data_IF_760761963230
#
_entry.id   IF_760761963230
#
_cell.length_a   1.000
_cell.length_b   1.000
_cell.length_c   1.000
_cell.angle_alpha   90.00
_cell.angle_beta   90.00
_cell.angle_gamma   90.00
#
_symmetry.space_group_name_H-M   'P 1'
#
loop_
_entity.id
_entity.type
_entity.pdbx_description
1 polymer ?
#
# COMPACT_ATOMS: atom_id res chain seq x y z
N UNK A 1 -9.73 -18.67 5.96
CA UNK A 1 -9.15 -18.71 4.88
C UNK A 1 -9.65 -20.82 4.65
N UNK A 2 -8.29 -21.27 5.66
CA UNK A 2 -8.55 -22.61 5.77
C UNK A 2 -9.62 -23.08 5.58
N UNK A 3 -10.75 -23.23 6.36
CA UNK A 3 -12.05 -23.43 7.18
C UNK A 3 -12.68 -23.13 5.52
N UNK A 4 -12.80 -21.81 4.58
CA UNK A 4 -12.83 -21.67 3.41
C UNK A 4 -12.65 -22.64 2.31
N UNK A 5 -10.97 -22.78 1.97
CA UNK A 5 -11.28 -24.18 1.07
C UNK A 5 -11.34 -25.11 1.32
N UNK A 6 -11.46 -25.78 2.92
CA UNK A 6 -11.54 -26.84 3.64
C UNK A 6 -13.12 -27.30 3.16
N UNK A 7 -14.37 -26.16 3.34
CA UNK A 7 -16.10 -25.99 3.26
C UNK A 7 -16.05 -25.72 1.87
N UNK A 8 -15.34 -24.95 0.57
CA UNK A 8 -15.22 -25.25 -0.27
C UNK A 8 -14.85 -26.91 -1.10
N UNK A 9 -14.10 -27.65 -0.60
CA UNK A 9 -13.68 -28.67 -1.03
C UNK A 9 -14.70 -29.63 -0.82
N UNK A 10 -15.17 -29.51 0.67
CA UNK A 10 -16.44 -30.66 1.06
C UNK A 10 -17.81 -30.46 -0.01
N UNK A 11 -17.77 -29.33 -0.03
CA UNK A 11 -19.34 -28.72 -0.82
C UNK A 11 -18.51 -28.95 -2.57
N UNK A 12 -17.66 -29.03 -3.01
CA UNK A 12 -17.64 -29.32 -4.75
C UNK A 12 -17.71 -30.91 -4.86
N UNK A 13 -17.23 -31.73 -3.39
CA UNK A 13 -17.29 -33.09 -3.60
C UNK A 13 -18.71 -33.50 -3.40
N UNK A 14 -19.81 -32.70 -3.23
CA UNK A 14 -20.99 -33.67 -3.03
C UNK A 14 -21.72 -32.98 -3.93
N UNK A 15 -21.75 -32.24 -5.26
CA UNK A 15 -22.38 -31.57 -6.13
C UNK A 15 -21.66 -32.03 -7.18
N UNK A 16 -20.72 -33.01 -7.28
CA UNK A 16 -20.12 -33.60 -8.97
C UNK A 16 -21.45 -34.88 -9.27
N UNK A 17 -22.31 -34.19 -9.60
CA UNK A 17 -23.54 -35.54 -10.55
C UNK A 17 -23.57 -36.80 -10.54
N UNK A 18 -24.57 -37.50 -10.46
CA UNK A 18 -25.05 -38.56 -10.57
C UNK A 18 -24.69 -39.26 -12.02
N UNK A 19 -23.71 -40.01 -12.17
CA UNK A 19 -23.13 -40.99 -13.34
C UNK A 19 -24.41 -41.93 -13.64
N UNK A 20 -25.29 -41.69 -14.87
CA UNK A 20 -25.77 -43.27 -15.17
C UNK A 20 -24.84 -43.89 -16.27
N UNK A 21 -25.02 -45.09 -16.13
CA UNK A 21 -24.30 -46.53 -16.75
C UNK A 21 -23.26 -46.40 -17.54
N UNK A 22 -22.24 -46.77 -16.57
CA UNK A 22 -21.45 -47.79 -17.21
C UNK A 22 -20.28 -48.06 -15.92
N UNK A 23 -20.41 -49.38 -15.40
CA UNK A 23 -19.95 -49.62 -14.07
C UNK A 23 -18.43 -49.83 -14.32
N UNK A 24 -17.55 -49.06 -14.16
CA UNK A 24 -15.85 -48.97 -13.80
C UNK A 24 -15.87 -47.98 -12.92
N UNK A 25 -16.12 -48.53 -11.48
CA UNK A 25 -16.69 -47.24 -10.44
C UNK A 25 -15.24 -46.71 -9.81
N UNK A 26 -14.20 -47.45 -9.52
CA UNK A 26 -13.45 -47.10 -8.66
C UNK A 26 -12.41 -45.66 -9.74
N UNK A 27 -12.24 -45.62 -11.10
CA UNK A 27 -11.53 -44.40 -12.03
C UNK A 27 -12.51 -43.63 -12.25
N UNK A 28 -13.54 -43.32 -12.26
CA UNK A 28 -14.63 -42.79 -13.03
C UNK A 28 -14.26 -41.48 -11.70
N UNK A 29 -14.46 -41.44 -10.37
CA UNK A 29 -14.59 -40.89 -9.36
C UNK A 29 -13.55 -39.82 -9.31
N UNK A 30 -12.17 -40.46 -9.18
CA UNK A 30 -11.28 -39.43 -9.33
C UNK A 30 -11.10 -38.73 -10.14
N UNK A 31 -11.46 -38.68 -11.60
CA UNK A 31 -11.41 -37.87 -12.61
C UNK A 31 -12.30 -36.33 -12.44
N UNK A 32 -13.55 -36.81 -11.99
CA UNK A 32 -14.38 -35.86 -10.96
C UNK A 32 -13.73 -34.90 -9.98
N UNK A 33 -12.56 -35.45 -9.04
CA UNK A 33 -12.22 -34.84 -8.10
C UNK A 33 -11.08 -33.75 -8.34
N UNK A 34 -10.23 -34.44 -9.93
CA UNK A 34 -8.86 -33.74 -9.88
C UNK A 34 -9.29 -32.25 -10.25
N UNK A 35 -10.23 -31.87 -11.16
CA UNK A 35 -9.81 -30.35 -11.34
C UNK A 35 -10.19 -29.44 -9.72
N UNK A 36 -11.01 -29.96 -8.89
CA UNK A 36 -11.24 -29.74 -7.78
C UNK A 36 -9.76 -29.49 -6.73
N UNK A 37 -9.37 -30.83 -6.96
CA UNK A 37 -7.47 -31.04 -6.37
C UNK A 37 -6.98 -29.80 -6.98
N UNK A 38 -6.78 -30.21 -8.25
CA UNK A 38 -6.02 -29.03 -9.44
C UNK A 38 -5.92 -27.25 -8.89
N UNK A 39 -7.75 -27.00 -8.41
CA UNK A 39 -7.49 -25.46 -7.98
C UNK A 39 -7.49 -25.46 -7.00
N UNK A 40 -7.21 -26.25 -5.77
CA UNK A 40 -7.36 -26.08 -4.05
C UNK A 40 -5.54 -26.08 -4.17
N UNK A 41 -5.01 -27.54 -5.05
CA UNK A 41 -3.54 -27.10 -4.82
C UNK A 41 -3.18 -26.13 -5.49
N UNK A 42 -3.08 -25.00 -6.54
CA UNK A 42 -3.24 -23.94 -6.76
C UNK A 42 -3.74 -22.79 -6.16
N UNK A 43 -4.43 -22.92 -5.56
CA UNK A 43 -5.17 -21.84 -4.04
C UNK A 43 -4.01 -21.63 -3.29
N UNK A 44 -3.47 -22.82 -2.80
CA UNK A 44 -2.94 -23.52 -1.69
C UNK A 44 -1.47 -22.67 -1.74
N UNK A 45 -0.90 -22.99 -3.21
CA UNK A 45 0.65 -22.56 -3.50
C UNK A 45 0.44 -21.07 -3.54
N UNK A 46 -0.70 -20.41 -3.95
CA UNK A 46 -0.95 -18.89 -3.68
C UNK A 46 -0.79 -18.73 -2.78
N UNK A 47 -1.77 -19.25 -2.15
CA UNK A 47 -1.77 -18.57 -0.52
C UNK A 47 -0.55 -18.88 0.56
N UNK A 48 0.77 -19.49 -0.14
CA UNK A 48 1.68 -20.37 0.58
C UNK A 48 2.78 -19.01 1.03
N UNK A 49 3.12 -17.97 0.70
CA UNK A 49 3.39 -16.60 0.96
C UNK A 49 2.47 -16.19 2.21
N UNK A 50 1.21 -16.19 2.36
CA UNK A 50 0.97 -15.71 3.73
C UNK A 50 0.39 -17.08 4.41
N UNK A 51 0.30 -18.39 4.19
CA UNK A 51 0.23 -19.43 5.18
C UNK A 51 1.67 -19.33 5.86
N UNK A 52 3.06 -19.30 4.98
CA UNK A 52 4.36 -18.97 5.48
C UNK A 52 4.53 -17.86 6.75
N UNK A 53 3.41 -16.65 6.17
CA UNK A 53 4.09 -15.46 7.04
C UNK A 53 2.84 -15.61 8.13
N UNK A 54 1.76 -16.71 7.74
CA UNK A 54 0.75 -16.82 9.31
C UNK A 54 1.12 -17.74 10.32
N UNK A 55 2.13 -18.59 10.09
CA UNK A 55 2.45 -20.06 10.81
C UNK A 55 4.13 -19.75 11.36
N UNK A 56 4.66 -19.50 10.23
CA UNK A 56 6.35 -19.79 10.32
C UNK A 56 6.99 -17.94 10.31
N UNK A 57 6.57 -17.80 10.22
CA UNK A 57 6.80 -16.03 10.71
C UNK A 57 6.87 -15.57 11.93
N UNK A 58 8.33 -14.71 12.44
CA UNK A 58 8.63 -14.61 13.52
C UNK A 58 7.57 -13.30 13.82
N UNK A 59 6.70 -13.39 14.78
CA UNK A 59 5.29 -12.55 15.32
C UNK A 59 4.16 -13.33 15.32
N UNK A 60 2.94 -12.02 15.89
CA UNK A 60 1.43 -12.40 15.52
C UNK A 60 1.17 -12.86 14.13
N UNK A 61 0.91 -13.75 13.63
CA UNK A 61 1.18 -13.55 11.97
C UNK A 61 -0.35 -13.18 11.57
N UNK A 62 -0.47 -12.71 10.46
CA UNK A 62 -0.99 -12.13 9.87
C UNK A 62 -2.65 -11.37 10.11
N UNK A 63 -3.56 -13.15 10.41
CA UNK A 63 -5.01 -12.92 11.05
C UNK A 63 -4.60 -12.36 12.60
N UNK A 64 -3.73 -12.55 13.28
CA UNK A 64 -3.69 -12.25 14.87
C UNK A 64 -3.71 -10.53 14.63
N UNK A 65 -2.82 -10.29 13.57
CA UNK A 65 -2.50 -8.76 13.78
C UNK A 65 -3.99 -7.60 13.35
N UNK A 66 -4.45 -8.52 12.21
CA UNK A 66 -5.73 -7.96 11.27
C UNK A 66 -6.40 -8.08 12.86
N UNK A 67 -7.11 -9.27 14.04
CA UNK A 67 -7.92 -9.50 14.85
C UNK A 67 -7.53 -8.56 16.46
N UNK A 68 -6.18 -8.12 16.35
CA UNK A 68 -5.19 -7.20 17.37
C UNK A 68 -5.38 -6.23 17.20
N UNK A 69 -5.39 -5.55 15.75
CA UNK A 69 -5.73 -4.20 15.61
C UNK A 69 -7.28 -3.76 16.26
N UNK A 70 -6.80 -3.52 17.51
CA UNK A 70 -7.92 -2.35 18.12
C UNK A 70 -7.63 -1.07 17.47
N UNK A 71 -8.32 -0.52 16.56
CA UNK A 71 -7.95 0.22 16.13
C UNK A 71 -8.89 1.22 16.82
N UNK A 72 -9.10 2.72 17.61
CA UNK A 72 -9.84 3.05 18.00
C UNK A 72 -11.13 3.05 16.90
N UNK A 73 -12.42 3.22 17.10
CA UNK A 73 -13.50 2.69 16.50
C UNK A 73 -13.64 4.37 15.68
N UNK A 74 -13.38 4.39 14.58
CA UNK A 74 -12.87 5.96 13.57
C UNK A 74 -12.03 4.98 12.40
N UNK A 75 -11.23 4.66 12.49
CA UNK A 75 -9.66 4.24 11.51
C UNK A 75 -9.72 3.50 10.94
N UNK A 76 -10.80 2.44 10.15
CA UNK A 76 -11.23 1.78 9.30
C UNK A 76 -10.95 1.96 7.82
N UNK A 77 -10.79 1.61 6.99
CA UNK A 77 -11.32 1.91 5.91
C UNK A 77 -12.54 1.61 4.99
N UNK A 78 -13.45 2.44 5.53
CA UNK A 78 -14.74 1.88 5.25
C UNK A 78 -15.00 1.38 3.94
N UNK A 79 -16.07 0.45 3.52
CA UNK A 79 -15.98 -0.38 2.36
C UNK A 79 -15.97 0.39 0.84
N UNK A 80 -16.05 1.87 0.75
CA UNK A 80 -15.57 2.38 -0.13
C UNK A 80 -14.01 2.37 -0.49
N UNK A 81 -13.48 2.81 0.29
CA UNK A 81 -12.17 2.74 0.78
C UNK A 81 -11.35 1.20 0.65
N UNK A 82 -12.02 0.61 0.88
CA UNK A 82 -11.42 -0.96 0.93
C UNK A 82 -11.98 -1.46 -1.08
N UNK A 83 -12.82 -1.09 -1.49
CA UNK A 83 -12.87 -1.50 -2.50
C UNK A 83 -12.01 -0.67 -3.69
N UNK A 84 -11.33 0.72 -3.74
CA UNK A 84 -10.72 1.40 -4.35
C UNK A 84 -9.49 0.87 -4.08
N UNK A 85 -9.02 0.36 -2.55
CA UNK A 85 -7.39 -0.32 -2.59
C UNK A 85 -7.42 -1.89 -3.64
N UNK A 86 -8.21 -2.48 -3.46
CA UNK A 86 -8.52 -3.43 -4.31
C UNK A 86 -8.78 -3.43 -5.39
N UNK A 87 -9.05 -2.29 -6.17
CA UNK A 87 -9.39 -1.94 -7.70
C UNK A 87 -7.65 -1.74 -8.21
N UNK A 88 -7.19 -0.95 -7.33
CA UNK A 88 -5.48 -0.86 -7.81
C UNK A 88 -4.74 -1.88 -7.76
N UNK A 89 -5.35 -3.21 -7.05
CA UNK A 89 -4.55 -4.67 -7.25
C UNK A 89 -4.88 -5.08 -8.32
N UNK A 90 -6.37 -5.07 -8.98
CA UNK A 90 -6.79 -5.78 -10.20
C UNK A 90 -6.75 -4.86 -11.60
N UNK A 91 -5.40 -3.55 -11.32
CA UNK A 91 -5.27 -3.10 -12.39
C UNK A 91 -4.35 -4.02 -12.72
N UNK A 92 -4.46 -3.89 -14.69
CA UNK A 92 -3.07 -4.78 -14.91
C UNK A 92 -2.39 -4.06 -15.15
N UNK A 93 -1.71 -2.71 -15.27
CA UNK A 93 -0.71 -1.73 -15.16
C UNK A 93 0.12 -2.04 -14.28
N UNK A 94 -0.48 -2.72 -12.62
CA UNK A 94 0.15 -3.04 -11.57
C UNK A 94 0.26 -4.19 -11.08
N UNK A 95 0.52 -5.20 -12.05
CA UNK A 95 0.97 -6.87 -11.77
C UNK A 95 2.61 -6.62 -12.43
N UNK A 96 3.11 -5.64 -11.91
CA UNK A 96 4.44 -5.38 -12.25
C UNK A 96 5.22 -5.18 -11.04
N UNK A 97 6.21 -5.73 -10.76
CA UNK A 97 6.72 -4.96 -9.64
C UNK A 97 6.97 -3.80 -9.05
N UNK A 98 6.09 -3.49 -7.78
CA UNK A 98 6.25 -2.13 -7.28
C UNK A 98 6.96 -1.84 -6.21
N UNK A 99 7.80 -0.86 -5.97
CA UNK A 99 8.75 -1.02 -4.86
C UNK A 99 8.01 -0.89 -3.34
N UNK A 100 8.22 -1.66 -2.44
CA UNK A 100 7.97 -1.34 -1.03
C UNK A 100 7.61 -0.13 -0.18
N UNK A 101 8.24 0.93 -0.78
CA UNK A 101 7.89 2.50 -0.43
C UNK A 101 7.20 3.15 -1.08
N UNK A 102 6.84 4.55 -0.86
CA UNK A 102 5.17 4.22 -0.72
C UNK A 102 4.61 4.98 -1.88
N UNK A 103 4.12 4.16 -2.60
CA UNK A 103 3.13 4.19 -3.11
C UNK A 103 1.69 4.19 -2.18
N UNK A 104 1.45 5.54 -2.01
CA UNK A 104 0.26 5.44 -1.53
C UNK A 104 -0.70 5.29 -2.30
N UNK A 105 -1.78 4.63 -2.03
CA UNK A 105 -3.54 3.92 -2.34
C UNK A 105 -3.93 5.67 -3.06
N UNK A 106 -3.44 6.45 -3.80
CA UNK A 106 -4.05 7.41 -3.81
C UNK A 106 -5.75 7.64 -3.45
N UNK A 107 -6.67 8.59 -2.77
CA UNK A 107 -7.94 8.10 -2.61
C UNK A 107 -8.97 8.45 -3.84
N UNK A 108 -8.51 9.10 -4.59
CA UNK A 108 -9.23 10.42 -5.62
C UNK A 108 -9.27 10.26 -6.67
N UNK A 109 -8.84 8.69 -7.28
CA UNK A 109 -9.31 8.52 -8.97
C UNK A 109 -10.01 7.50 -8.24
N UNK A 110 -11.56 7.94 -8.95
CA UNK A 110 -13.29 7.81 -8.68
C UNK A 110 -13.33 6.88 -9.83
N UNK A 111 -12.11 6.83 -10.80
CA UNK A 111 -12.25 5.58 -11.79
C UNK A 111 -11.78 4.31 -11.46
N UNK A 112 -11.52 4.33 -10.12
CA UNK A 112 -10.90 2.74 -9.79
C UNK A 112 -12.14 1.79 -9.20
N UNK A 113 -13.01 2.18 -8.45
CA UNK A 113 -14.31 1.38 -8.02
C UNK A 113 -14.97 0.28 -9.21
N UNK A 114 -15.17 1.00 -10.05
CA UNK A 114 -16.08 0.04 -11.26
C UNK A 114 -15.22 -1.04 -11.35
N UNK A 115 -14.20 -1.15 -11.63
CA UNK A 115 -12.95 -1.77 -12.13
C UNK A 115 -13.57 -3.18 -11.27
N UNK A 116 -13.48 -3.24 -9.27
CA UNK A 116 -14.05 -3.82 -9.14
C UNK A 116 -15.34 -4.69 -9.11
N UNK A 117 -15.92 -3.75 -9.02
CA UNK A 117 -17.50 -3.72 -9.50
C UNK A 117 -17.70 -4.46 -10.55
N UNK A 118 -17.52 -4.22 -12.07
CA UNK A 118 -17.16 -5.14 -13.42
C UNK A 118 -16.74 -6.03 -12.90
N UNK A 119 -15.69 -6.42 -12.03
CA UNK A 119 -14.86 -7.62 -11.90
C UNK A 119 -15.86 -8.87 -11.32
N UNK A 120 -16.32 -8.01 -10.30
CA UNK A 120 -17.38 -9.08 -9.52
C UNK A 120 -18.85 -9.12 -10.52
N UNK A 121 -19.55 -8.51 -11.04
CA UNK A 121 -20.40 -8.84 -11.75
C UNK A 121 -20.08 -9.57 -13.19
N UNK A 122 -18.63 -9.88 -14.06
CA UNK A 122 -18.43 -11.24 -14.63
C UNK A 122 -18.57 -11.96 -14.33
N UNK A 123 -17.70 -12.17 -12.99
CA UNK A 123 -18.28 -13.59 -12.31
C UNK A 123 -19.06 -13.60 -11.66
N UNK A 124 -20.21 -12.96 -11.68
CA UNK A 124 -21.32 -13.63 -10.98
C UNK A 124 -21.90 -13.97 -12.83
N UNK A 125 -22.05 -13.44 -13.55
CA UNK A 125 -22.31 -13.46 -15.16
C UNK A 125 -21.92 -14.70 -15.58
N UNK A 126 -20.72 -14.80 -15.11
CA UNK A 126 -20.27 -16.26 -15.68
C UNK A 126 -20.53 -17.51 -14.73
N UNK A 127 -20.88 -16.99 -13.56
CA UNK A 127 -21.10 -18.50 -12.72
C UNK A 127 -22.73 -18.54 -13.44
N UNK A 128 -23.52 -17.61 -13.52
CA UNK A 128 -24.83 -17.90 -13.90
C UNK A 128 -25.02 -18.82 -15.11
N UNK A 129 -24.24 -18.09 -16.27
CA UNK A 129 -23.83 -19.06 -16.99
C UNK A 129 -23.69 -20.28 -17.79
N UNK A 130 -22.33 -20.64 -16.32
CA UNK A 130 -21.46 -22.27 -15.96
C UNK A 130 -22.58 -22.93 -15.34
N UNK A 131 -23.29 -22.13 -14.63
CA UNK A 131 -24.67 -23.27 -13.76
C UNK A 131 -25.72 -23.10 -14.50
N UNK A 132 -26.13 -22.70 -15.55
CA UNK A 132 -26.91 -22.75 -16.42
C UNK A 132 -26.85 -23.73 -17.41
N UNK A 133 -25.49 -24.14 -18.00
CA UNK A 133 -25.20 -25.10 -19.09
C UNK A 133 -24.32 -26.01 -17.82
N UNK A 134 -24.22 -26.08 -16.92
CA UNK A 134 -23.87 -27.21 -16.22
C UNK A 134 -22.31 -27.87 -16.70
N UNK A 135 -22.17 -26.86 -17.13
CA UNK A 135 -20.35 -26.98 -17.40
C UNK A 135 -19.51 -27.22 -16.16
N UNK A 136 -18.21 -28.38 -16.34
CA UNK A 136 -17.59 -28.04 -15.24
C UNK A 136 -16.67 -27.42 -14.53
N UNK A 137 -16.04 -25.80 -14.80
CA UNK A 137 -15.65 -24.91 -13.81
C UNK A 137 -16.26 -24.05 -13.16
N UNK A 138 -18.03 -24.85 -12.58
CA UNK A 138 -18.35 -24.14 -11.37
C UNK A 138 -17.90 -24.37 -10.35
N UNK A 139 -17.83 -25.17 -9.98
CA UNK A 139 -16.83 -25.00 -8.34
C UNK A 139 -15.74 -24.19 -8.38
N UNK A 140 -15.10 -24.30 -9.39
CA UNK A 140 -13.72 -23.36 -9.26
C UNK A 140 -14.61 -21.75 -9.38
N UNK A 141 -15.13 -21.33 -10.20
CA UNK A 141 -15.93 -20.00 -10.65
C UNK A 141 -16.54 -19.65 -9.40
N UNK A 142 -17.80 -20.45 -8.57
CA UNK A 142 -18.54 -19.98 -7.43
C UNK A 142 -17.14 -19.57 -6.06
N UNK A 143 -15.82 -20.57 -6.64
CA UNK A 143 -15.14 -20.26 -4.94
C UNK A 143 -13.73 -18.95 -5.65
N UNK A 144 -13.87 -18.89 -6.45
CA UNK A 144 -13.54 -17.60 -7.00
C UNK A 144 -14.23 -16.23 -6.54
N UNK A 145 -15.38 -15.93 -6.64
CA UNK A 145 -16.67 -15.24 -6.05
C UNK A 145 -16.36 -15.04 -4.59
N UNK A 146 -16.48 -16.27 -4.06
CA UNK A 146 -16.24 -16.17 -2.22
C UNK A 146 -15.04 -15.75 -1.92
N UNK A 147 -13.80 -16.06 -2.52
CA UNK A 147 -12.54 -15.69 -2.11
C UNK A 147 -12.36 -13.97 -2.95
N UNK A 148 -13.66 -13.25 -3.87
CA UNK A 148 -13.17 -12.17 -4.48
C UNK A 148 -14.07 -11.36 -3.02
N UNK A 149 -14.98 -11.89 -2.27
CA UNK A 149 -15.91 -10.91 -1.15
C UNK A 149 -15.65 -10.98 0.11
N UNK A 150 -14.72 -12.09 0.22
CA UNK A 150 -14.11 -12.06 1.59
C UNK A 150 -12.91 -10.97 1.20
N UNK A 151 -12.01 -11.58 -0.03
CA UNK A 151 -11.19 -10.32 0.16
C UNK A 151 -11.52 -8.72 0.33
N UNK A 152 -12.89 -8.34 -0.82
CA UNK A 152 -13.42 -6.74 -0.56
C UNK A 152 -13.41 -6.73 0.88
N UNK A 153 -14.28 -7.77 1.80
CA UNK A 153 -14.43 -7.86 3.23
C UNK A 153 -13.01 -7.09 4.10
N UNK A 154 -12.08 -8.03 4.11
CA UNK A 154 -10.70 -8.11 4.24
C UNK A 154 -10.08 -6.60 4.29
N UNK A 155 -10.40 -5.97 2.52
CA UNK A 155 -9.87 -4.72 2.34
C UNK A 155 -10.39 -3.23 2.87
N UNK A 156 -11.46 -3.87 3.33
CA UNK A 156 -12.60 -2.78 4.05
C UNK A 156 -12.50 -2.67 5.95
N UNK A 157 -11.48 -3.44 5.94
CA UNK A 157 -11.21 -4.11 7.77
C UNK A 157 -9.53 -3.43 7.36
N UNK A 158 -8.50 -3.10 6.75
CA UNK A 158 -7.13 -2.63 6.61
C UNK A 158 -7.08 -1.46 7.29
N UNK A 159 -5.90 -1.37 8.60
CA UNK A 159 -5.87 -0.22 9.50
C UNK A 159 -5.45 0.82 7.86
N UNK A 160 -6.32 2.08 8.36
CA UNK A 160 -5.88 3.69 7.89
C UNK A 160 -4.78 3.56 8.77
N UNK A 161 -3.41 3.82 7.67
CA UNK A 161 -2.33 4.93 8.84
C UNK A 161 -2.36 6.29 7.64
N UNK A 162 -1.95 6.95 8.97
CA UNK A 162 -1.62 8.45 8.03
C UNK A 162 -1.33 9.10 6.73
N UNK A 163 -0.63 7.57 6.16
CA UNK A 163 -0.37 8.07 4.78
C UNK A 163 -1.07 7.08 4.07
N UNK A 164 -2.44 6.62 4.41
CA UNK A 164 -3.28 5.23 3.53
C UNK A 164 -2.65 3.92 3.79
N UNK A 165 -2.76 2.83 3.09
CA UNK A 165 -2.42 1.50 3.47
C UNK A 165 -1.29 1.28 2.92
N UNK A 166 -0.41 0.31 3.69
CA UNK A 166 0.44 -0.04 3.02
C UNK A 166 0.16 -1.37 2.14
N UNK A 167 0.93 -0.98 0.99
CA UNK A 167 1.15 -2.18 0.09
C UNK A 167 0.89 -3.47 0.51
N UNK A 168 2.41 -3.45 1.72
CA UNK A 168 2.31 -4.96 2.34
C UNK A 168 0.99 -5.51 2.42
N UNK A 169 -0.05 -4.81 3.22
CA UNK A 169 -0.78 -5.12 3.44
C UNK A 169 -2.33 -5.14 2.76
N UNK A 170 -1.91 -5.39 1.38
CA UNK A 170 -3.07 -5.46 -0.04
C UNK A 170 -2.46 -6.54 -0.51
N UNK A 171 -0.75 -6.59 -0.74
CA UNK A 171 -0.46 -8.19 -1.30
C UNK A 171 -1.32 -9.37 -1.50
N UNK A 172 -1.46 -9.73 -0.53
CA UNK A 172 -2.65 -11.16 -0.70
C UNK A 172 -3.44 -10.91 -1.92
N UNK A 173 -4.20 -9.55 -2.00
CA UNK A 173 -5.15 -9.28 -3.20
C UNK A 173 -4.70 -9.65 -4.60
N UNK A 174 -3.00 -9.70 -4.93
CA UNK A 174 -2.34 -10.43 -6.22
C UNK A 174 -2.80 -11.49 -6.38
N UNK A 175 -2.17 -12.56 -5.66
CA UNK A 175 -2.37 -14.54 -5.70
C UNK A 175 -4.45 -14.19 -5.84
N UNK A 176 -4.74 -13.52 -5.26
CA UNK A 176 -6.00 -13.56 -5.44
C UNK A 176 -6.75 -13.52 -6.62
N UNK A 177 -6.41 -11.96 -7.61
CA UNK A 177 -6.59 -11.32 -8.80
C UNK A 177 -6.46 -12.03 -9.65
N UNK A 178 -4.91 -12.62 -10.14
CA UNK A 178 -4.57 -13.76 -10.71
C UNK A 178 -5.25 -14.89 -10.72
N UNK A 179 -5.91 -15.45 -9.68
CA UNK A 179 -6.98 -16.41 -9.63
C UNK A 179 -8.16 -16.73 -10.12
N UNK A 180 -9.05 -15.37 -9.85
CA UNK A 180 -9.84 -14.77 -10.27
C UNK A 180 -9.98 -14.23 -11.94
N UNK A 181 -8.95 -13.82 -12.19
CA UNK A 181 -8.94 -14.10 -13.52
C UNK A 181 -8.86 -15.34 -14.46
N UNK A 182 -7.62 -16.31 -13.83
CA UNK A 182 -7.45 -17.87 -14.61
C UNK A 182 -8.72 -18.48 -14.56
N UNK A 183 -9.46 -18.53 -13.70
CA UNK A 183 -10.80 -19.30 -13.69
C UNK A 183 -11.94 -18.44 -14.24
N UNK A 184 -12.05 -17.41 -14.37
CA UNK A 184 -12.62 -16.78 -15.28
C UNK A 184 -13.00 -16.79 -16.74
N UNK A 185 -11.35 -16.54 -17.35
CA UNK A 185 -10.86 -17.69 -18.46
C UNK A 185 -11.18 -18.51 -19.18
N UNK A 186 -10.88 -19.28 -17.66
CA UNK A 186 -10.92 -20.70 -18.17
C UNK A 186 -12.44 -21.08 -18.52
N UNK A 187 -13.65 -20.54 -17.76
CA UNK A 187 -15.11 -20.73 -18.00
C UNK A 187 -15.59 -20.00 -19.37
N UNK A 188 -14.44 -18.75 -19.70
CA UNK A 188 -15.40 -17.96 -20.77
C UNK A 188 -14.79 -18.72 -21.88
N UNK A 189 -13.88 -19.74 -22.26
CA UNK A 189 -12.60 -20.50 -22.74
C UNK A 189 -13.80 -21.76 -22.93
N UNK A 190 -14.26 -22.23 -21.90
CA UNK A 190 -15.15 -23.04 -21.94
C UNK A 190 -17.07 -23.56 -22.11
N UNK A 191 -17.29 -21.93 -21.95
CA UNK A 191 -18.56 -21.24 -22.30
C UNK A 191 -18.23 -21.10 -24.27
N UNK A 192 -17.13 -20.50 -24.72
CA UNK A 192 -16.62 -20.50 -26.52
C UNK A 192 -16.76 -21.87 -26.96
N UNK A 193 -15.96 -23.06 -26.40
CA UNK A 193 -15.86 -23.66 -26.95
C UNK A 193 -17.23 -25.03 -27.17
N UNK A 194 -17.96 -24.59 -26.36
CA UNK A 194 -19.42 -25.27 -26.14
C UNK A 194 -20.31 -24.80 -27.04
N UNK A 195 -20.31 -23.39 -27.58
CA UNK A 195 -21.04 -22.88 -28.10
C UNK A 195 -20.57 -23.10 -29.69
N UNK A 196 -19.34 -23.46 -29.99
CA UNK A 196 -18.94 -23.75 -31.37
C UNK A 196 -19.14 -25.51 -31.33
N UNK A 197 -19.21 -26.39 -30.88
CA UNK A 197 -20.09 -27.55 -31.01
C UNK A 197 -21.36 -27.33 -31.22
N UNK A 198 -22.00 -26.42 -30.07
CA UNK A 198 -23.44 -26.50 -31.17
C UNK A 198 -23.98 -25.72 -32.06
N UNK A 199 -22.44 -24.81 -33.12
CA UNK A 199 -22.96 -24.58 -34.10
C UNK A 199 -22.22 -25.18 -35.25
N UNK A 200 -21.27 -26.27 -35.08
CA UNK A 200 -21.11 -27.29 -35.64
C UNK A 200 -21.98 -28.66 -35.91
N UNK A 201 -22.66 -28.82 -35.22
CA UNK A 201 -23.60 -29.57 -35.45
C UNK A 201 -25.27 -29.18 -36.53
N UNK A 202 -24.93 -28.34 -37.11
CA UNK A 202 -26.03 -27.45 -38.31
C UNK A 202 -24.85 -27.66 -39.63
N UNK A 203 -24.99 -28.73 -40.36
CA UNK A 203 -24.63 -29.26 -41.40
C UNK A 203 -24.43 -27.64 -42.37
N UNK A 204 -23.35 -27.20 -42.37
CA UNK A 204 -23.11 -26.21 -43.29
C UNK A 204 -21.41 -26.02 -43.44
N UNK A 205 -20.87 -26.35 -45.08
CA UNK A 205 -20.23 -26.00 -45.78
C UNK A 205 -18.75 -25.44 -44.39
N UNK A 206 -17.58 -26.28 -44.80
CA UNK A 206 -15.83 -26.02 -44.20
C UNK A 206 -15.63 -24.81 -45.11
N UNK A 207 -15.50 -24.09 -43.60
CA UNK A 207 -14.35 -22.98 -44.55
C UNK A 207 -14.19 -22.06 -43.15
N UNK A 208 -13.83 -22.23 -41.85
CA UNK A 208 -13.03 -21.59 -41.05
C UNK A 208 -12.29 -21.75 -39.87
N UNK A 209 -10.96 -22.71 -40.27
CA UNK A 209 -10.55 -23.05 -38.93
C UNK A 209 -10.06 -22.19 -37.86
N UNK A 210 -11.40 -21.49 -37.45
CA UNK A 210 -10.76 -20.26 -35.88
C UNK A 210 -10.40 -21.46 -34.93
N UNK A 211 -9.36 -21.39 -34.90
CA UNK A 211 -8.50 -21.58 -33.79
C UNK A 211 -9.14 -21.95 -32.75
N UNK A 212 -9.05 -22.80 -31.99
CA UNK A 212 -9.27 -23.04 -30.55
C UNK A 212 -8.12 -23.02 -29.58
N UNK A 213 -8.58 -21.66 -28.36
CA UNK A 213 -7.23 -22.03 -27.77
C UNK A 213 -6.69 -23.41 -27.36
N UNK A 214 -5.79 -23.90 -27.77
CA UNK A 214 -4.44 -25.12 -27.70
C UNK A 214 -4.95 -25.11 -26.18
N UNK A 215 -4.69 -26.26 -25.94
CA UNK A 215 -4.41 -27.04 -24.66
C UNK A 215 -3.67 -26.26 -23.97
N UNK A 216 -1.86 -25.97 -24.79
CA UNK A 216 -0.92 -25.03 -24.68
C UNK A 216 -0.87 -24.03 -24.54
N UNK A 217 -2.05 -23.11 -25.16
CA UNK A 217 -2.77 -21.58 -24.70
C UNK A 217 -3.28 -21.60 -23.12
N UNK A 218 -3.94 -22.39 -22.94
CA UNK A 218 -4.18 -22.47 -21.67
C UNK A 218 -3.02 -22.87 -20.60
N UNK A 219 -2.02 -23.57 -20.76
CA UNK A 219 -1.26 -24.19 -20.21
C UNK A 219 -0.01 -23.31 -19.72
N UNK A 220 -0.07 -22.30 -21.16
CA UNK A 220 0.58 -21.23 -21.52
C UNK A 220 0.50 -19.96 -20.90
N UNK A 221 -0.66 -19.76 -20.88
CA UNK A 221 -1.19 -18.29 -19.94
C UNK A 221 -1.11 -19.07 -18.31
N UNK A 222 -1.17 -19.71 -17.96
CA UNK A 222 -1.18 -20.88 -16.39
C UNK A 222 0.28 -20.37 -15.95
N UNK A 223 1.44 -20.61 -16.83
CA UNK A 223 2.53 -20.56 -16.52
C UNK A 223 3.05 -19.66 -16.60
N UNK A 224 2.44 -18.56 -17.13
CA UNK A 224 3.27 -17.07 -17.34
C UNK A 224 2.22 -16.34 -16.15
N UNK A 225 1.11 -16.72 -15.09
CA UNK A 225 0.58 -16.04 -14.59
C UNK A 225 1.36 -17.10 -13.01
N UNK A 226 1.78 -17.89 -13.11
CA UNK A 226 3.06 -18.71 -12.12
C UNK A 226 3.83 -17.85 -12.18
N UNK A 227 4.91 -17.49 -12.97
CA UNK A 227 5.99 -16.85 -13.52
C UNK A 227 5.81 -15.52 -12.91
N UNK A 228 4.38 -15.01 -13.39
CA UNK A 228 4.34 -12.97 -12.92
C UNK A 228 4.36 -13.74 -11.45
N UNK A 229 3.25 -14.27 -10.98
CA UNK A 229 3.43 -14.54 -9.30
C UNK A 229 4.81 -14.74 -8.62
N UNK A 230 5.69 -15.62 -9.66
CA UNK A 230 7.02 -15.75 -8.69
C UNK A 230 8.05 -14.79 -8.93
N UNK A 231 8.14 -13.68 -10.50
CA UNK A 231 8.47 -12.39 -10.33
C UNK A 231 8.35 -11.65 -9.12
N UNK A 232 6.51 -11.40 -9.03
CA UNK A 232 6.54 -10.35 -8.17
C UNK A 232 6.90 -11.04 -6.50
N UNK A 233 7.28 -12.41 -6.51
CA UNK A 233 7.92 -12.60 -5.26
C UNK A 233 9.18 -11.61 -4.97
N UNK A 234 9.14 -10.49 -4.24
CA UNK A 234 9.96 -9.41 -4.07
C UNK A 234 11.08 -10.10 -3.45
N UNK A 235 12.69 -9.85 -3.99
CA UNK A 235 13.48 -10.25 -3.05
C UNK A 235 13.67 -9.61 -2.17
N UNK A 236 14.12 -10.35 -0.55
CA UNK A 236 13.93 -9.15 0.43
C UNK A 236 15.00 -8.18 0.38
N UNK A 237 15.92 -8.09 -0.65
CA UNK A 237 16.97 -6.98 -1.12
C UNK A 237 16.22 -5.75 -2.07
N UNK A 238 14.92 -5.62 -2.58
CA UNK A 238 14.95 -4.09 -2.65
C UNK A 238 15.46 -2.71 -2.09
N UNK A 239 16.56 -2.88 -1.86
CA UNK A 239 17.38 -1.99 -0.85
C UNK A 239 16.18 -0.99 -1.07
N UNK A 240 16.88 -0.27 0.16
CA UNK A 240 15.76 1.27 0.55
C UNK A 240 15.20 2.00 -0.72
N UNK A 241 13.94 1.57 -0.43
CA UNK A 241 12.79 1.95 -1.85
C UNK A 241 12.72 3.27 -2.28
N UNK A 242 13.56 4.07 -1.80
CA UNK A 242 13.42 5.69 -1.83
C UNK A 242 13.53 6.55 -3.12
N UNK A 243 12.65 7.31 -2.97
CA UNK A 243 12.35 7.81 -4.38
C UNK A 243 13.31 8.43 -4.92
N UNK A 244 13.52 8.72 -5.60
CA UNK A 244 14.89 9.35 -6.48
C UNK A 244 14.90 10.22 -5.97
N UNK A 245 14.16 11.61 -5.40
CA UNK A 245 14.18 12.48 -4.86
C UNK A 245 14.89 12.83 -3.52
N UNK A 246 14.60 11.82 -3.10
CA UNK A 246 15.57 11.29 -1.69
C UNK A 246 16.70 10.97 -1.60
N UNK A 247 17.13 10.43 -2.80
CA UNK A 247 18.20 9.46 -2.55
C UNK A 247 19.38 10.51 -2.22
N UNK A 248 19.80 11.33 -2.54
CA UNK A 248 20.70 11.85 -2.41
C UNK A 248 20.90 12.60 -1.07
N UNK A 249 20.12 12.88 -0.03
CA UNK A 249 19.86 13.14 0.71
C UNK A 249 19.94 12.45 2.25
N UNK A 250 18.95 10.99 1.24
CA UNK A 250 19.49 9.64 2.50
C UNK A 250 20.99 9.36 2.59
N UNK A 251 21.45 9.34 1.82
CA UNK A 251 22.77 8.79 1.41
C UNK A 251 24.21 9.62 1.76
N UNK A 252 23.81 11.03 1.61
CA UNK A 252 24.69 11.67 2.42
C UNK A 252 24.25 11.68 4.36
N UNK A 253 23.32 11.55 4.67
CA UNK A 253 22.64 11.55 6.08
C UNK A 253 23.17 10.45 6.88
N UNK A 254 23.31 9.09 5.84
CA UNK A 254 24.07 8.06 6.08
C UNK A 254 24.83 8.26 5.86
N UNK A 255 26.45 8.15 5.34
CA UNK A 255 27.29 8.58 5.43
C UNK A 255 27.73 9.84 6.75
N UNK A 256 26.77 10.72 6.80
CA UNK A 256 27.64 11.73 8.20
C UNK A 256 27.30 11.32 9.48
N UNK A 257 25.95 10.40 9.70
CA UNK A 257 25.37 9.97 10.98
C UNK A 257 26.08 8.36 10.85
N UNK A 258 25.78 7.66 10.00
CA UNK A 258 26.16 6.29 9.80
C UNK A 258 27.86 5.70 10.77
N UNK A 259 28.62 6.51 10.74
CA UNK A 259 30.18 6.70 11.46
C UNK A 259 29.84 7.25 12.83
N UNK A 260 28.55 7.83 13.27
CA UNK A 260 28.54 7.92 14.65
C UNK A 260 28.12 6.90 15.26
N UNK A 261 26.73 6.41 14.69
CA UNK A 261 26.11 5.47 15.03
C UNK A 261 26.37 4.34 14.74
N UNK A 262 27.61 3.97 13.91
CA UNK A 262 28.61 2.52 14.46
C UNK A 262 29.28 2.27 15.64
N UNK A 263 29.36 3.60 16.62
CA UNK A 263 29.63 3.60 17.76
C UNK A 263 29.02 3.54 19.23
N UNK A 264 27.43 3.59 18.75
CA UNK A 264 26.88 3.59 19.91
C UNK A 264 25.82 2.04 20.14
N UNK A 265 26.62 1.25 20.23
CA UNK A 265 26.62 -0.18 20.88
C UNK A 265 24.94 -0.54 20.91
N UNK A 266 24.25 -0.99 20.22
CA UNK A 266 23.23 -1.78 20.15
C UNK A 266 22.03 0.16 20.20
N UNK A 267 22.09 0.89 19.79
CA UNK A 267 21.06 1.79 19.42
C UNK A 267 19.30 1.84 19.03
N UNK A 268 18.24 2.16 19.59
CA UNK A 268 17.48 1.82 19.42
C UNK A 268 16.67 3.04 18.51
N UNK A 269 17.00 2.60 17.26
CA UNK A 269 16.11 3.45 16.33
C UNK A 269 14.81 3.74 15.91
N UNK A 270 14.29 4.65 16.34
CA UNK A 270 13.11 4.97 16.43
C UNK A 270 12.13 6.03 15.29
N UNK A 271 11.40 5.30 14.70
CA UNK A 271 10.95 5.58 13.63
C UNK A 271 9.57 6.86 13.25
N UNK A 272 10.30 8.01 12.33
CA UNK A 272 9.50 9.24 12.10
C UNK A 272 8.81 8.63 11.09
N UNK A 273 6.90 9.28 10.99
CA UNK A 273 6.06 8.87 9.75
C UNK A 273 6.97 9.98 8.99
N UNK A 274 7.50 11.21 8.91
CA UNK A 274 7.80 11.86 7.79
C UNK A 274 8.47 10.99 6.24
N UNK A 275 7.87 11.00 5.38
CA UNK A 275 8.18 10.37 4.49
C UNK A 275 10.09 9.97 4.11
N UNK A 276 10.74 11.08 3.86
CA UNK A 276 12.23 11.33 4.12
C UNK A 276 12.80 10.40 5.43
N UNK A 277 12.58 10.77 6.03
CA UNK A 277 12.81 10.22 7.45
C UNK A 277 12.87 9.23 7.59
N UNK A 278 11.46 8.32 7.07
CA UNK A 278 11.25 7.06 7.40
C UNK A 278 11.97 5.93 6.10
N UNK A 279 12.47 6.90 4.87
CA UNK A 279 13.23 6.38 3.79
C UNK A 279 14.33 6.24 4.47
N UNK A 280 15.15 7.43 4.98
CA UNK A 280 16.28 7.20 5.80
C UNK A 280 17.00 6.56 6.81
N UNK A 281 15.65 6.18 8.07
CA UNK A 281 15.40 5.37 8.42
C UNK A 281 15.70 3.81 7.73
N UNK A 282 14.91 3.58 6.64
CA UNK A 282 15.28 2.10 6.50
C UNK A 282 16.68 1.93 5.70
N UNK A 283 16.65 3.12 5.21
CA UNK A 283 18.15 2.69 4.48
C UNK A 283 19.33 3.05 5.65
N UNK A 284 19.29 3.75 7.06
CA UNK A 284 20.28 3.67 8.44
C UNK A 284 20.28 1.82 8.41
N UNK A 285 19.10 1.56 8.53
CA UNK A 285 19.03 0.08 9.14
C UNK A 285 19.69 -1.21 8.10
N UNK A 286 19.46 -0.99 7.04
CA UNK A 286 20.12 -1.58 5.78
C UNK A 286 21.68 -1.65 6.01
N UNK A 287 22.50 -0.27 6.15
CA UNK A 287 23.58 0.12 6.35
C UNK A 287 24.04 -0.27 7.94
N UNK A 288 23.60 -0.35 8.59
CA UNK A 288 23.96 -1.69 10.13
C UNK A 288 23.58 -2.29 9.85
N UNK A 289 22.67 -3.21 9.17
CA UNK A 289 22.62 -4.77 8.81
C UNK A 289 23.80 -5.43 8.37
N UNK A 290 23.80 -4.47 7.30
CA UNK A 290 25.65 -5.02 6.48
C UNK A 290 26.66 -4.59 6.73
N UNK A 291 27.10 -4.61 8.25
CA UNK A 291 27.87 -4.01 8.79
C UNK A 291 27.83 -4.96 10.06
N UNK A 292 27.08 -5.71 10.00
CA UNK A 292 26.88 -6.73 11.44
C UNK A 292 26.53 -6.10 12.66
N UNK A 293 25.94 -4.63 12.39
CA UNK A 293 25.87 -3.92 13.41
C UNK A 293 24.74 -4.48 14.73
N UNK A 294 24.39 -4.38 15.74
CA UNK A 294 23.24 -4.95 16.70
C UNK A 294 22.36 -3.71 17.07
N UNK A 295 20.93 -3.68 16.42
CA UNK A 295 20.82 -2.03 16.51
C UNK A 295 18.67 -2.97 16.88
N UNK A 296 18.00 -1.98 17.95
CA UNK A 296 16.62 -2.61 17.93
C UNK A 296 15.75 -1.36 16.77
N UNK A 297 14.51 -1.60 17.03
CA UNK A 297 13.56 -0.82 16.42
C UNK A 297 12.06 -0.99 17.06
N UNK A 298 11.21 0.16 17.62
CA UNK A 298 10.17 0.11 18.34
C UNK A 298 8.73 -0.09 17.95
N UNK A 299 9.25 0.13 16.12
CA UNK A 299 8.24 1.03 15.03
C UNK A 299 7.48 -0.99 15.03
N UNK A 300 6.00 -0.96 15.26
CA UNK A 300 5.75 -2.39 15.08
C UNK A 300 5.80 -2.94 13.43
N UNK A 301 5.48 -1.73 12.51
CA UNK A 301 5.62 -2.11 11.00
C UNK A 301 7.32 -2.60 10.70
N UNK A 302 7.90 -1.70 11.26
CA UNK A 302 9.52 -2.12 11.05
C UNK A 302 9.80 -3.24 11.28
N UNK A 303 9.51 -3.12 12.61
CA UNK A 303 9.61 -4.94 13.19
C UNK A 303 8.98 -6.12 12.63
N UNK A 304 7.76 -5.94 12.07
CA UNK A 304 7.31 -7.01 11.15
C UNK A 304 8.20 -7.00 9.76
N UNK A 305 9.10 -5.92 9.39
CA UNK A 305 9.89 -6.12 8.11
C UNK A 305 11.43 -6.61 8.77
N UNK A 306 11.78 -5.76 9.75
CA UNK A 306 12.89 -6.17 9.77
C UNK A 306 13.49 -7.92 11.24
N UNK A 307 11.90 -8.35 11.47
CA UNK A 307 12.05 -9.24 12.48
C UNK A 307 11.85 -8.98 13.83
N UNK A 308 10.86 -9.47 14.32
CA UNK A 308 10.79 -9.36 16.19
C UNK A 308 11.46 -9.47 17.00
N UNK A 309 13.08 -9.99 16.45
CA UNK A 309 14.39 -10.58 16.91
C UNK A 309 15.01 -9.26 17.07
N UNK A 310 14.73 -8.20 16.58
CA UNK A 310 15.26 -6.30 16.66
C UNK A 310 14.22 -5.47 17.50
N UNK A 311 13.19 -6.28 18.46
CA UNK A 311 12.74 -5.82 19.72
C UNK A 311 13.19 -5.22 20.44
N UNK A 312 12.81 -3.71 20.96
CA UNK A 312 13.27 -3.47 22.03
C UNK A 312 13.09 -4.43 23.31
N UNK A 313 14.31 -4.53 23.79
CA UNK A 313 14.47 -5.61 24.92
C UNK A 313 14.73 -5.18 26.26
N UNK A 314 15.09 -3.54 26.58
CA UNK A 314 15.81 -2.82 27.49
C UNK A 314 17.36 -2.77 27.62
N UNK A 315 18.32 -3.34 26.65
CA UNK A 315 19.60 -3.23 26.66
C UNK A 315 19.87 -1.87 25.56
N UNK A 316 19.26 -1.70 25.05
CA UNK A 316 19.73 -0.12 23.98
C UNK A 316 20.20 0.85 24.84
N UNK A 317 21.33 1.17 24.39
CA UNK A 317 22.26 2.10 25.19
C UNK A 317 21.76 3.57 24.72
N UNK A 318 21.08 4.21 23.71
CA UNK A 318 20.80 5.13 23.37
C UNK A 318 19.74 5.13 22.67
N UNK A 319 18.56 6.33 22.57
CA UNK A 319 17.70 6.56 21.27
C UNK A 319 18.40 7.24 20.13
N UNK A 320 18.00 6.58 18.65
CA UNK A 320 18.41 7.47 17.63
C UNK A 320 16.94 7.64 16.82
N UNK A 321 16.97 9.07 16.55
CA UNK A 321 15.76 9.76 15.74
C UNK A 321 15.96 10.58 14.84
N UNK A 322 15.21 10.08 13.84
CA UNK A 322 15.43 10.50 12.00
C UNK A 322 14.00 12.01 12.43
N UNK A 323 14.48 13.18 12.01
CA UNK A 323 13.94 13.94 11.41
C UNK A 323 13.63 14.54 10.21
N UNK A 324 12.69 14.39 9.43
CA UNK A 324 12.47 14.80 7.42
C UNK A 324 11.76 16.18 8.02
N UNK A 325 11.69 16.99 6.55
CA UNK A 325 11.89 17.99 6.00
C UNK A 325 11.30 18.99 7.51
N UNK A 326 10.37 20.03 7.71
CA UNK A 326 10.46 21.41 8.58
C UNK A 326 11.12 20.95 9.87
N UNK A 327 10.67 19.41 10.25
CA UNK A 327 10.88 18.95 11.84
C UNK A 327 12.57 18.89 11.67
N UNK A 328 13.01 19.13 10.87
CA UNK A 328 14.81 18.94 11.14
C UNK A 328 15.08 20.04 11.62
N UNK A 329 14.61 21.18 11.23
CA UNK A 329 14.63 22.16 11.73
C UNK A 329 14.71 22.77 13.42
N UNK A 330 13.38 22.17 13.94
CA UNK A 330 13.44 21.91 14.99
C UNK A 330 14.37 21.47 15.99
N UNK A 331 14.86 22.67 17.31
CA UNK A 331 15.71 22.11 18.34
C UNK A 331 15.79 20.56 18.73
N UNK A 332 16.49 19.79 18.77
CA UNK A 332 16.17 18.37 19.39
C UNK A 332 15.62 18.83 20.71
N UNK A 333 15.09 17.16 20.83
CA UNK A 333 14.42 17.33 22.25
C UNK A 333 15.27 17.17 23.47
N UNK A 334 14.60 17.76 24.62
CA UNK A 334 15.61 17.52 25.93
C UNK A 334 16.15 16.37 26.19
N UNK A 335 17.98 16.35 26.14
CA UNK A 335 18.13 15.40 26.12
C UNK A 335 18.86 14.72 24.92
N UNK A 336 18.24 15.26 23.48
CA UNK A 336 19.12 14.79 22.69
C UNK A 336 19.73 15.71 22.49
N UNK A 337 20.90 15.41 21.05
CA UNK A 337 21.86 16.14 20.77
C UNK A 337 21.97 15.48 19.26
N UNK A 338 22.10 16.90 18.33
CA UNK A 338 21.93 16.50 17.04
C UNK A 338 23.22 16.34 16.20
N UNK A 339 23.73 14.85 15.68
CA UNK A 339 25.13 14.44 15.27
C UNK A 339 24.82 14.45 13.88
N UNK A 340 23.65 14.25 12.83
CA UNK A 340 24.06 14.90 11.48
C UNK A 340 22.77 15.94 11.07
N UNK A 341 23.14 16.59 10.36
CA UNK A 341 22.06 17.15 9.28
C UNK A 341 22.17 17.77 8.39
N UNK A 342 21.66 17.24 7.27
CA UNK A 342 22.17 17.40 5.20
C UNK A 342 20.85 18.56 5.29
N UNK A 343 21.41 19.40 4.91
CA UNK A 343 20.24 20.64 4.41
C UNK A 343 20.70 20.21 3.01
N UNK A 344 19.05 20.82 2.29
CA UNK A 344 19.46 21.10 0.91
C UNK A 344 19.46 22.11 0.44
N UNK A 345 19.45 23.57 1.56
CA UNK A 345 19.72 24.64 1.00
C UNK A 345 21.25 25.33 1.46
N UNK A 346 21.65 26.25 0.85
CA UNK A 346 22.09 27.67 1.52
C UNK A 346 22.39 27.75 2.21
N UNK A 347 23.56 28.21 3.58
CA UNK A 347 23.23 28.77 4.78
C UNK A 347 22.28 30.02 4.72
N UNK A 348 22.76 30.84 3.47
CA UNK A 348 21.92 32.83 2.72
C UNK A 348 20.18 32.01 2.83
N UNK A 349 19.93 30.99 1.96
CA UNK A 349 18.77 30.90 1.86
C UNK A 349 18.14 29.86 3.35
N UNK A 350 18.46 29.12 4.05
CA UNK A 350 18.27 28.93 5.51
C UNK A 350 17.59 30.00 6.53
N UNK A 351 18.65 30.53 6.56
CA UNK A 351 18.79 31.87 7.80
C UNK A 351 17.06 32.67 7.22
N UNK A 352 17.38 32.87 5.77
CA UNK A 352 16.36 33.91 5.04
C UNK A 352 14.95 33.18 5.29
N UNK A 353 14.94 31.52 5.24
CA UNK A 353 14.07 31.01 5.28
C UNK A 353 13.57 30.80 6.67
N UNK A 354 14.08 30.43 7.58
CA UNK A 354 13.85 30.36 9.11
C UNK A 354 12.92 31.89 9.41
N UNK A 355 13.48 32.88 8.82
CA UNK A 355 13.09 34.21 9.58
C UNK A 355 11.76 34.48 9.02
N UNK A 356 11.82 34.40 7.31
CA UNK A 356 10.57 34.56 6.95
C UNK A 356 9.28 33.87 7.14
N UNK A 357 9.56 32.70 7.37
CA UNK A 357 8.56 31.43 8.21
C UNK A 357 8.12 32.07 9.39
N UNK A 358 8.88 32.76 10.35
CA UNK A 358 8.40 33.25 11.61
C UNK A 358 7.12 34.38 11.05
N UNK A 359 7.63 35.58 10.25
CA UNK A 359 7.55 36.83 10.39
C UNK A 359 5.80 36.32 9.39
N UNK A 360 6.35 35.56 8.47
CA UNK A 360 4.66 34.93 7.86
C UNK A 360 3.71 34.12 8.86
N UNK A 361 4.40 33.69 9.68
CA UNK A 361 3.45 32.58 10.85
C UNK A 361 2.57 33.76 11.75
N UNK A 362 3.55 34.84 12.20
CA UNK A 362 3.18 35.47 13.01
C UNK A 362 2.01 36.50 12.04
N UNK A 363 2.06 37.37 11.10
CA UNK A 363 1.23 37.67 10.08
C UNK A 363 -0.03 37.09 9.99
N UNK A 364 0.20 35.85 9.36
CA UNK A 364 -0.92 34.74 9.10
C UNK A 364 -1.75 34.58 10.45
N UNK A 365 -1.77 34.76 11.83
CA UNK A 365 -2.04 34.41 12.79
C UNK A 365 -2.58 35.52 13.46
N UNK A 366 -2.35 36.55 12.71
CA UNK A 366 -3.16 38.12 13.26
C UNK A 366 -3.57 37.87 11.69
N UNK A 367 -3.69 37.86 10.82
CA UNK A 367 -4.86 37.80 9.29
C UNK A 367 -5.96 37.31 9.96
N UNK A 368 -5.77 35.71 10.59
CA UNK A 368 -6.69 34.54 10.69
C UNK A 368 -7.66 35.33 11.41
N UNK A 369 -7.42 35.91 12.78
CA UNK A 369 -8.00 36.51 14.20
C UNK A 369 -8.83 37.56 13.36
N UNK A 370 -7.96 38.43 12.73
CA UNK A 370 -9.10 39.61 11.72
C UNK A 370 -10.14 38.84 10.99
N UNK A 371 -9.96 37.92 10.36
CA UNK A 371 -10.78 37.30 9.14
C UNK A 371 -12.12 36.65 10.12
N UNK A 372 -11.56 36.26 11.01
CA UNK A 372 -12.67 35.58 11.82
C UNK A 372 -13.78 36.32 12.65
N UNK A 373 -13.25 37.61 13.04
CA UNK A 373 -13.93 38.98 13.57
C UNK A 373 -14.54 39.79 12.69
N UNK A 374 -13.65 40.13 11.89
CA UNK A 374 -14.22 41.29 11.16
C UNK A 374 -15.32 40.63 9.43
N UNK A 375 -16.50 41.04 9.51
CA UNK A 375 -17.70 40.61 8.19
C UNK A 375 -17.00 41.09 7.23
N UNK A 376 -16.21 42.46 7.37
CA UNK A 376 -15.74 42.72 5.56
C UNK A 376 -15.05 42.56 5.34
N UNK A 377 -13.65 41.52 6.22
CA UNK A 377 -12.61 40.98 5.51
C UNK A 377 -13.12 39.35 5.36
N UNK A 378 -13.86 39.04 4.89
CA UNK A 378 -14.84 37.70 5.25
C UNK A 378 -15.51 37.98 3.57
N UNK A 379 -16.42 38.98 3.26
CA UNK A 379 -16.50 39.10 1.94
C UNK A 379 -15.30 39.75 0.68
N UNK A 380 -14.50 40.23 1.47
CA UNK A 380 -12.90 40.53 0.46
C UNK A 380 -12.83 39.18 0.14
N UNK A 381 -12.39 38.45 1.44
CA UNK A 381 -11.19 37.59 1.19
C UNK A 381 -11.89 36.01 0.98
N UNK A 382 -12.63 35.52 -0.57
CA UNK A 382 -13.24 34.33 -0.29
C UNK A 382 -12.49 32.82 -0.37
N UNK A 383 -12.41 32.22 1.09
CA UNK A 383 -12.41 30.94 1.62
C UNK A 383 -13.12 30.17 0.89
N UNK A 384 -12.68 28.55 0.77
CA UNK A 384 -13.70 27.67 0.69
C UNK A 384 -14.27 27.00 1.90
N UNK A 385 -15.99 26.68 1.95
CA UNK A 385 -16.55 26.87 2.91
C UNK A 385 -16.07 25.72 3.67
N UNK A 386 -15.07 24.72 3.61
CA UNK A 386 -14.54 23.90 3.69
C UNK A 386 -13.49 23.81 4.18
N UNK A 387 -12.50 25.15 4.19
CA UNK A 387 -11.46 25.53 4.47
C UNK A 387 -11.06 25.09 6.23
N UNK A 388 -10.00 24.69 6.77
CA UNK A 388 -9.84 24.58 7.77
C UNK A 388 -8.67 25.57 8.23
N UNK A 389 -9.18 26.82 8.35
CA UNK A 389 -8.26 27.99 8.75
C UNK A 389 -7.55 27.95 10.65
N UNK A 390 -7.02 27.03 10.47
CA UNK A 390 -6.03 26.63 12.24
C UNK A 390 -4.92 26.58 11.88
N UNK A 391 -4.06 27.48 11.86
CA UNK A 391 -2.39 27.30 11.90
C UNK A 391 -2.17 26.85 12.39
N UNK A 392 -2.62 26.26 14.00
CA UNK A 392 -1.91 25.13 14.96
C UNK A 392 -1.86 23.68 13.92
N UNK A 393 -3.52 23.47 13.38
CA UNK A 393 -3.44 22.84 13.23
C UNK A 393 -2.88 22.25 11.49
N UNK A 394 -2.98 23.48 10.55
CA UNK A 394 -2.55 23.13 9.07
C UNK A 394 -1.31 23.20 9.42
N UNK A 395 -0.98 24.48 9.95
CA UNK A 395 0.75 24.94 9.70
C UNK A 395 0.94 26.06 8.28
N UNK A 396 1.49 26.84 8.44
CA UNK A 396 1.55 28.06 7.20
C UNK A 396 1.90 27.65 5.73
N UNK A 397 2.76 26.71 6.05
CA UNK A 397 3.17 26.01 4.62
C UNK A 397 1.71 25.52 3.83
N UNK A 398 0.86 24.65 4.33
CA UNK A 398 -0.12 24.02 3.83
C UNK A 398 -1.21 25.28 3.38
N UNK A 399 -0.83 26.11 4.31
CA UNK A 399 -1.98 27.20 4.04
C UNK A 399 -2.06 28.27 2.56
N UNK A 400 -0.15 28.71 2.66
CA UNK A 400 -0.05 29.38 2.01
C UNK A 400 0.52 28.79 0.34
N UNK A 401 1.29 27.23 0.16
CA UNK A 401 1.59 26.59 -0.97
C UNK A 401 1.23 25.26 -1.55
N UNK A 402 0.10 25.16 -1.11
CA UNK A 402 -0.90 24.45 -2.46
C UNK A 402 -1.01 23.22 -2.70
N UNK A 403 -0.94 22.11 -1.86
CA UNK A 403 -1.84 20.61 -1.86
C UNK A 403 -2.91 21.01 -1.43
N UNK A 404 -3.41 22.79 -0.76
CA UNK A 404 -4.93 22.86 -0.05
C UNK A 404 -4.50 24.24 0.07
N UNK A 405 -4.49 25.40 -0.61
CA UNK A 405 -4.21 26.71 -0.70
C UNK A 405 -5.76 27.39 -0.49
N UNK A 406 -6.05 27.55 0.99
CA UNK A 406 -7.16 27.83 1.22
C UNK A 406 -7.58 29.09 1.28
N UNK A 407 -6.22 29.92 1.30
CA UNK A 407 -6.37 31.59 1.25
C UNK A 407 -5.85 31.89 -0.19
N UNK A 408 -6.86 32.43 -0.87
CA UNK A 408 -6.47 33.30 -2.26
C UNK A 408 -5.66 34.51 -1.98
N UNK A 409 -4.60 34.03 -2.43
CA UNK A 409 -3.22 34.66 -2.49
C UNK A 409 -3.36 35.74 -2.70
N UNK A 410 -3.99 35.42 -4.13
CA UNK A 410 -4.18 36.86 -5.21
C UNK A 410 -4.94 37.66 -4.29
N UNK A 411 -5.56 37.75 -3.81
CA UNK A 411 -6.52 39.03 -2.81
C UNK A 411 -5.61 40.67 -2.51
N UNK A 412 -5.27 41.26 -2.86
CA UNK A 412 -4.85 41.90 -2.63
C UNK A 412 -4.34 42.69 -0.91
N UNK A 413 -5.62 42.10 -0.20
CA UNK A 413 -5.34 42.39 1.15
C UNK A 413 -4.33 40.98 1.97
N UNK A 414 -4.40 39.72 1.36
CA UNK A 414 -3.08 38.52 2.07
C UNK A 414 -2.03 38.97 1.34
N UNK A 415 -2.16 39.73 0.33
CA UNK A 415 -0.50 40.40 0.27
C UNK A 415 0.13 41.03 0.99
N UNK A 416 -0.89 42.34 1.21
CA UNK A 416 -0.35 43.64 1.91
C UNK A 416 -0.54 42.95 3.52
N UNK A 417 -1.16 42.12 3.66
CA UNK A 417 -1.30 41.73 5.43
C UNK A 417 -0.30 40.42 5.59
N UNK A 418 0.11 39.67 4.75
CA UNK A 418 0.42 38.30 4.93
C UNK A 418 2.34 38.30 4.32
N UNK A 419 2.00 37.89 3.57
CA UNK A 419 3.00 37.93 2.30
C UNK A 419 2.92 38.25 0.93
N UNK A 420 4.03 38.71 0.51
CA UNK A 420 4.21 39.01 -0.93
C UNK A 420 3.96 37.76 -2.03
N UNK A 421 4.02 37.58 -3.32
CA UNK A 421 3.75 36.74 -4.23
C UNK A 421 4.89 36.07 -4.43
N UNK A 422 5.93 36.76 -4.64
CA UNK A 422 7.50 36.92 -4.73
C UNK A 422 8.03 36.08 -3.37
N UNK A 423 7.72 36.83 -2.27
CA UNK A 423 8.35 35.97 -0.86
C UNK A 423 7.62 35.07 -0.51
N UNK A 424 6.37 34.38 -1.31
CA UNK A 424 5.84 33.09 -0.84
C UNK A 424 6.10 31.85 -2.01
N UNK A 425 6.53 32.54 -3.26
CA UNK A 425 6.63 32.05 -4.37
C UNK A 425 7.92 31.17 -3.63
N UNK A 426 8.84 32.35 -2.96
CA UNK A 426 10.17 31.61 -2.54
C UNK A 426 10.12 31.17 -1.71
N UNK A 427 9.26 31.29 -0.22
CA UNK A 427 9.03 30.52 0.80
C UNK A 427 8.40 28.63 0.29
N UNK A 428 7.78 28.65 -0.61
CA UNK A 428 7.51 27.90 -1.53
C UNK A 428 8.27 26.61 -1.91
N UNK A 429 9.19 27.49 -2.61
CA UNK A 429 10.22 26.68 -3.04
C UNK A 429 10.79 26.12 -2.43
N UNK A 430 11.50 26.81 -1.53
CA UNK A 430 12.60 26.40 -0.12
C UNK A 430 11.99 25.33 0.59
N UNK A 431 10.32 25.59 0.93
CA UNK A 431 9.77 24.56 1.65
C UNK A 431 9.49 23.32 0.64
N UNK A 432 9.49 23.37 -0.46
CA UNK A 432 10.14 22.00 -0.99
C UNK A 432 11.01 21.20 -1.39
N UNK A 433 12.15 21.90 -1.17
CA UNK A 433 13.36 21.71 -1.33
C UNK A 433 13.50 20.83 0.61
N UNK A 434 13.21 22.02 1.57
CA UNK A 434 12.72 21.47 2.85
C UNK A 434 12.31 20.19 2.89
N UNK A 435 11.17 19.63 2.18
CA UNK A 435 10.29 18.83 2.45
C UNK A 435 11.13 17.35 1.48
N UNK A 436 11.99 18.28 0.69
CA UNK A 436 12.68 16.69 -0.17
C UNK A 436 14.00 16.51 -0.03
N UNK A 437 14.67 17.16 1.22
CA UNK A 437 15.89 16.60 1.52
C UNK A 437 16.96 16.90 2.97
N UNK A 438 15.77 17.70 3.70
CA UNK A 438 16.16 18.32 4.98
C UNK A 438 15.73 16.79 5.58
N UNK A 439 17.05 16.52 6.30
CA UNK A 439 17.13 15.49 7.33
C UNK A 439 17.94 15.78 8.71
N UNK A 440 17.58 15.41 9.90
CA UNK A 440 18.71 15.75 10.92
C UNK A 440 18.59 13.84 11.57
N UNK A 441 19.44 13.56 12.34
CA UNK A 441 19.50 12.74 12.83
C UNK A 441 20.11 13.21 14.50
N UNK A 442 19.18 12.68 15.29
CA UNK A 442 19.28 13.30 16.86
C UNK A 442 19.50 11.69 17.89
N UNK A 443 20.24 11.77 18.57
CA UNK A 443 21.03 10.84 19.20
C UNK A 443 20.71 11.41 20.59
N UNK A 444 19.76 10.33 21.59
CA UNK A 444 19.61 10.77 23.12
C UNK A 444 19.40 10.00 23.89
N UNK A 445 19.20 9.83 25.19
CA UNK A 445 19.59 9.16 26.18
C UNK A 445 18.71 7.16 26.02
N UNK A 446 19.07 6.17 26.61
CA UNK A 446 19.00 5.09 26.35
C UNK A 446 17.10 5.05 26.42
N UNK A 447 16.37 3.99 25.54
CA UNK A 447 14.95 4.21 26.19
C UNK A 447 14.57 4.26 27.40
N UNK A 448 13.37 4.88 27.94
CA UNK A 448 12.92 4.73 29.74
C UNK A 448 12.18 3.19 29.80
N UNK A 449 12.48 2.61 30.26
CA UNK A 449 11.34 1.25 30.32
C UNK A 449 9.75 1.02 29.95
#
# INVERSE_FOLDING_TARGET
>A
MILVLLLGAAWAGTHSVPAHSVPDHSVSRWRGWLPVLTALAVGLVLSLPMLIQQFFADGPGNLSEVLSSRNPPGQQLGLQTGLRTLSQVFDPTNFLPKSWFPQVIEPDRLASIWVVLVALLAVIVLDVLVLRRRLQPRAALSFALLLLLAGVWFAARLPVRLFGVPMALVRWAWPLSLFVCVVSLDALCSILQEQRLMRRSKPATITSAASVPSQAFRWGFFAAVVVLTLANLVPRDEGSGARREFRVAVNETISDAGQVIETLNQPLIKVNYHPLAAETTVALMDYLDERGLSFAVSDPVVLGQAGTYRAPTGTETVTVVLAGGSAALDAPAPGFERIAITDPLSDQELRWFIRERALVEERLGLFLDRYLTEKQLQEQVRVSKNARLNLKETGWAALLCGEYAELPVGSQQVEQLVVSNQDRQRLCSLSTKIEGGLVAVDVGPPPQP
#
